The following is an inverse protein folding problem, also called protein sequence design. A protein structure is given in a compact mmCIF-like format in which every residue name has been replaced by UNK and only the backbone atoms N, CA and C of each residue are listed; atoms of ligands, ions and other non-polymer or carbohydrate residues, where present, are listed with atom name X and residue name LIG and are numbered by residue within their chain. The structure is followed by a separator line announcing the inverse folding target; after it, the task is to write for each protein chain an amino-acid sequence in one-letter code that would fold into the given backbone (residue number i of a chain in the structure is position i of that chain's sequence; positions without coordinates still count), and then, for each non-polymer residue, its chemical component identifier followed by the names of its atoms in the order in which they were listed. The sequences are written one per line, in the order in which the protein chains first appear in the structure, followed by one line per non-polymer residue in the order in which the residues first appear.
data_IF_367691371693
#
_entry.id   IF_367691371693
#
_cell.length_a   1.000
_cell.length_b   1.000
_cell.length_c   1.000
_cell.angle_alpha   90.00
_cell.angle_beta   90.00
_cell.angle_gamma   90.00
#
_symmetry.space_group_name_H-M   'P 1'
#
loop_
_entity.id
_entity.type
_entity.pdbx_description
1 polymer ?
#
# COMPACT_ATOMS: atom_id res chain seq x y z
N UNK A 1 -5.33 16.91 -33.18
CA UNK A 1 -5.21 15.65 -32.72
C UNK A 1 -5.56 15.34 -30.84
N UNK A 2 -6.51 14.13 -30.95
CA UNK A 2 -6.51 14.23 -29.43
C UNK A 2 -5.12 13.43 -28.85
N UNK A 3 -4.36 13.75 -28.25
CA UNK A 3 -3.23 13.07 -27.16
C UNK A 3 -3.63 11.88 -26.98
N UNK A 4 -2.88 10.85 -26.72
CA UNK A 4 -3.40 9.32 -26.27
C UNK A 4 -3.54 9.61 -24.92
N UNK A 5 -3.20 10.84 -24.70
CA UNK A 5 -3.41 11.35 -22.97
C UNK A 5 -4.68 11.39 -22.23
N UNK A 6 -5.63 11.52 -23.75
CA UNK A 6 -6.89 12.49 -23.05
C UNK A 6 -8.22 11.12 -22.59
N UNK A 7 -7.75 9.99 -22.68
CA UNK A 7 -8.13 9.13 -22.16
C UNK A 7 -7.84 8.10 -20.99
N UNK A 8 -6.44 8.93 -20.39
CA UNK A 8 -5.60 8.57 -19.38
C UNK A 8 -6.69 8.35 -17.68
N UNK A 9 -6.53 6.88 -17.53
CA UNK A 9 -7.23 6.89 -16.06
C UNK A 9 -6.09 7.70 -15.03
N UNK A 10 -6.24 8.30 -14.21
CA UNK A 10 -5.08 8.52 -13.10
C UNK A 10 -6.01 8.51 -11.78
N UNK A 11 -4.94 7.80 -10.83
CA UNK A 11 -5.58 7.74 -9.63
C UNK A 11 -4.06 7.95 -8.93
N UNK A 12 -4.72 8.82 -7.94
CA UNK A 12 -4.08 9.48 -6.84
C UNK A 12 -4.15 9.22 -5.64
N UNK A 13 -3.35 8.61 -5.17
CA UNK A 13 -3.58 7.74 -3.45
C UNK A 13 -2.69 8.64 -2.68
N UNK A 14 -4.02 9.13 -1.88
CA UNK A 14 -3.79 9.36 -0.44
C UNK A 14 -2.48 9.10 0.51
N UNK A 15 -2.05 9.92 1.63
CA UNK A 15 -0.93 9.26 1.88
C UNK A 15 -2.05 8.69 3.29
N UNK A 16 -1.26 8.18 3.78
CA UNK A 16 -1.51 7.66 5.56
C UNK A 16 -1.10 8.60 6.37
N UNK A 17 -1.11 8.28 7.70
CA UNK A 17 -0.52 9.10 8.68
C UNK A 17 0.98 9.23 8.88
N UNK A 18 1.25 10.84 8.57
CA UNK A 18 2.69 10.89 9.05
C UNK A 18 3.09 12.26 10.32
N UNK A 19 4.16 11.75 10.86
CA UNK A 19 4.94 12.93 11.75
C UNK A 19 5.27 13.94 11.58
N UNK A 20 5.21 14.65 12.13
CA UNK A 20 5.99 15.75 12.34
C UNK A 20 7.21 15.79 11.86
N UNK A 21 8.03 16.26 10.59
CA UNK A 21 9.64 16.05 9.87
C UNK A 21 10.34 16.29 11.11
N UNK A 22 10.32 16.44 12.07
CA UNK A 22 11.43 16.55 13.13
C UNK A 22 11.40 15.38 14.21
N UNK A 23 10.54 14.33 13.78
CA UNK A 23 10.63 12.74 14.45
C UNK A 23 10.70 11.77 13.23
N UNK A 24 11.16 10.99 13.47
CA UNK A 24 11.12 9.73 12.86
C UNK A 24 10.45 8.77 13.36
N UNK A 25 9.69 7.44 13.07
CA UNK A 25 8.79 6.50 13.37
C UNK A 25 9.94 5.68 14.19
N UNK A 26 11.04 5.17 13.95
CA UNK A 26 11.94 4.38 14.34
C UNK A 26 12.56 4.62 15.59
N UNK A 27 13.19 6.10 15.43
CA UNK A 27 13.36 6.91 16.96
C UNK A 27 12.33 6.40 17.94
N UNK A 28 11.12 7.17 17.62
CA UNK A 28 10.11 7.12 18.63
C UNK A 28 9.91 5.75 19.22
N UNK A 29 10.06 5.22 18.17
CA UNK A 29 10.16 3.21 18.78
C UNK A 29 10.94 2.81 20.03
N UNK A 30 12.13 3.60 19.52
CA UNK A 30 13.17 3.10 20.05
C UNK A 30 13.33 4.19 21.42
N UNK A 31 12.74 5.38 21.30
CA UNK A 31 12.79 5.94 22.82
C UNK A 31 11.93 6.04 23.80
N UNK A 32 11.15 5.56 23.08
CA UNK A 32 9.78 5.17 23.88
C UNK A 32 9.31 3.30 24.55
N UNK A 33 10.79 3.04 23.99
CA UNK A 33 10.72 1.06 23.85
C UNK A 33 9.14 0.61 23.74
N UNK A 34 8.54 1.11 22.47
CA UNK A 34 7.27 0.87 22.07
C UNK A 34 7.03 0.59 20.62
N UNK A 35 5.97 -0.50 19.72
CA UNK A 35 5.95 -0.39 18.74
C UNK A 35 5.62 0.23 17.66
N UNK A 36 5.45 0.60 16.36
CA UNK A 36 4.76 1.43 15.88
C UNK A 36 3.39 1.88 15.92
N UNK A 37 2.86 1.83 16.72
CA UNK A 37 1.32 2.60 17.68
C UNK A 37 2.07 3.38 18.51
N UNK A 38 2.72 3.90 18.66
CA UNK A 38 3.51 5.18 19.13
C UNK A 38 3.49 6.06 18.21
N UNK A 39 3.83 5.82 17.21
CA UNK A 39 4.03 6.50 15.80
C UNK A 39 2.82 6.96 15.18
N UNK A 40 1.99 6.06 15.20
CA UNK A 40 0.63 6.26 14.81
C UNK A 40 -0.13 7.58 15.67
N UNK A 41 -0.39 6.69 16.66
CA UNK A 41 -0.41 7.87 18.04
C UNK A 41 -0.39 9.19 18.21
N UNK A 42 1.18 9.11 17.73
CA UNK A 42 1.66 11.03 17.56
C UNK A 42 1.59 11.54 16.29
N UNK A 43 0.95 10.88 15.16
CA UNK A 43 1.15 10.97 13.79
C UNK A 43 -0.03 12.39 13.61
N UNK A 44 0.31 13.39 13.03
CA UNK A 44 -0.26 15.22 13.59
C UNK A 44 -1.37 14.98 11.51
N UNK A 45 -0.61 14.77 10.93
CA UNK A 45 -1.23 14.85 9.12
C UNK A 45 -1.75 13.36 8.90
N UNK A 46 -2.61 13.11 7.79
CA UNK A 46 -3.56 14.20 7.44
C UNK A 46 -4.39 14.52 8.70
N UNK A 47 -4.58 15.96 8.77
CA UNK A 47 -5.83 16.79 9.63
C UNK A 47 -7.41 16.10 9.40
N UNK A 48 -8.00 15.47 10.51
CA UNK A 48 -9.30 14.95 10.54
C UNK A 48 -9.97 15.67 9.38
N UNK A 49 -11.10 14.93 8.82
CA UNK A 49 -11.58 16.22 7.54
C UNK A 49 -10.95 16.74 6.83
N UNK A 50 -9.72 17.13 6.94
CA UNK A 50 -9.16 18.11 5.68
C UNK A 50 -10.07 17.65 4.36
N UNK A 51 -10.36 18.63 3.83
CA UNK A 51 -10.69 18.41 2.27
C UNK A 51 -9.65 18.48 1.18
N UNK A 52 -9.67 16.88 0.34
CA UNK A 52 -9.03 17.23 -0.47
C UNK A 52 -7.73 18.18 -1.07
N UNK A 53 -8.90 18.83 -1.86
CA UNK A 53 -8.84 20.13 -2.56
C UNK A 53 -7.41 20.78 -1.57
N UNK A 54 -7.94 20.94 -0.41
CA UNK A 54 -6.85 21.80 0.29
C UNK A 54 -5.24 21.18 0.47
N UNK A 55 -5.12 19.78 0.34
CA UNK A 55 -4.20 19.15 0.65
C UNK A 55 -2.85 19.88 -0.29
N UNK A 56 -1.69 19.77 0.39
CA UNK A 56 -0.18 20.16 -0.32
C UNK A 56 0.28 20.07 -1.24
N UNK A 57 -0.39 18.77 -2.09
CA UNK A 57 0.13 18.47 -3.32
C UNK A 57 -1.13 17.84 -3.93
N UNK A 58 -2.25 18.81 -3.65
CA UNK A 58 -3.45 18.65 -4.85
C UNK A 58 -3.73 18.99 -6.19
N UNK A 59 -3.27 18.02 -7.17
CA UNK A 59 -3.50 18.65 -8.74
C UNK A 59 -4.05 18.82 -9.72
N UNK A 60 -4.71 20.36 -9.06
CA UNK A 60 -5.73 20.97 -9.45
C UNK A 60 -5.78 21.24 -10.94
N UNK A 61 -5.32 20.96 -12.03
CA UNK A 61 -5.25 20.82 -13.20
C UNK A 61 -5.12 19.53 -13.84
N UNK A 62 -5.92 18.37 -13.23
CA UNK A 62 -5.62 16.87 -13.44
C UNK A 62 -6.96 16.52 -13.56
N UNK A 63 -7.96 15.90 -14.01
CA UNK A 63 -8.66 15.18 -13.85
C UNK A 63 -8.14 13.85 -13.47
N UNK A 64 -8.55 13.83 -12.13
CA UNK A 64 -7.84 11.95 -11.55
C UNK A 64 -9.09 11.57 -9.93
N UNK A 65 -8.51 10.21 -10.34
CA UNK A 65 -9.47 9.53 -8.90
C UNK A 65 -8.73 9.46 -7.50
N UNK A 66 -9.05 10.72 -6.61
CA UNK A 66 -8.40 10.43 -5.54
C UNK A 66 -9.34 9.63 -4.28
N UNK A 67 -7.62 8.37 -3.94
CA UNK A 67 -7.87 6.96 -3.63
C UNK A 67 -7.55 7.71 -1.60
N UNK A 68 -8.65 7.73 -0.72
CA UNK A 68 -8.64 7.76 0.31
C UNK A 68 -8.20 6.72 1.27
N UNK A 69 -7.15 6.04 1.29
CA UNK A 69 -6.35 5.18 1.68
C UNK A 69 -7.02 5.17 3.41
N UNK A 70 -6.60 6.13 3.58
CA UNK A 70 -7.30 6.13 5.64
C UNK A 70 -8.77 5.97 5.59
N UNK A 71 -9.49 6.65 4.61
CA UNK A 71 -11.14 6.44 4.99
C UNK A 71 -11.49 4.59 4.25
N UNK A 72 -10.80 4.46 3.52
CA UNK A 72 -10.97 2.88 2.95
C UNK A 72 -10.41 2.21 4.07
N UNK A 73 -9.64 2.08 4.65
CA UNK A 73 -8.79 1.38 5.75
C UNK A 73 -9.65 0.98 6.83
N UNK A 74 -9.76 2.59 8.12
CA UNK A 74 -9.79 2.76 9.51
C UNK A 74 -10.57 4.12 9.70
N UNK A 75 -10.68 4.79 8.95
CA UNK A 75 -10.96 6.39 8.92
C UNK A 75 -9.79 7.45 9.47
N UNK A 76 -10.33 8.66 9.72
CA UNK A 76 -9.22 9.67 10.66
C UNK A 76 -9.25 9.66 12.12
N UNK A 77 -10.10 8.88 12.60
CA UNK A 77 -10.00 8.94 14.20
C UNK A 77 -9.11 7.84 14.60
N UNK A 78 -8.14 7.00 13.99
CA UNK A 78 -7.10 6.56 14.04
C UNK A 78 -7.44 4.89 15.06
N UNK A 79 -8.88 4.21 14.80
CA UNK A 79 -9.41 3.18 15.56
C UNK A 79 -9.48 2.19 14.75
N UNK A 80 -8.80 0.43 15.03
CA UNK A 80 -8.62 0.03 13.51
C UNK A 80 -7.57 -0.08 12.64
N UNK A 81 -6.65 0.94 13.01
CA UNK A 81 -5.68 0.94 11.53
C UNK A 81 -4.46 0.22 11.68
N UNK A 82 -4.20 -0.46 10.67
CA UNK A 82 -2.62 -1.37 11.10
C UNK A 82 -1.87 -0.41 11.04
N UNK A 83 -0.92 -0.42 12.14
CA UNK A 83 0.49 -0.10 12.49
C UNK A 83 1.84 -0.67 11.67
N UNK A 84 1.96 -1.60 11.63
CA UNK A 84 2.37 -3.29 11.09
C UNK A 84 2.13 -4.02 10.11
N UNK A 85 2.63 -4.76 9.41
CA UNK A 85 2.31 -6.18 8.61
C UNK A 85 3.67 -6.93 8.44
N UNK A 86 3.75 -8.32 9.15
CA UNK A 86 5.15 -9.24 8.90
C UNK A 86 6.03 -8.60 9.95
N UNK A 87 6.26 -8.03 10.86
CA UNK A 87 6.49 -7.54 11.88
C UNK A 87 7.11 -6.15 11.67
N UNK A 88 6.94 -5.75 10.20
CA UNK A 88 7.61 -4.15 9.23
C UNK A 88 6.54 -3.13 10.22
N UNK A 89 6.94 -1.93 11.19
CA UNK A 89 6.35 -0.89 11.00
C UNK A 89 5.67 0.28 10.08
N UNK A 90 4.47 0.20 10.17
CA UNK A 90 4.05 1.31 8.38
C UNK A 90 4.53 2.87 7.93
N UNK A 91 5.86 3.21 8.78
CA UNK A 91 6.68 3.75 8.77
C UNK A 91 8.03 3.54 8.95
N UNK A 92 8.90 4.19 8.90
CA UNK A 92 10.19 4.04 9.57
C UNK A 92 10.86 5.23 9.72
N UNK A 93 10.36 6.51 9.12
CA UNK A 93 10.67 7.79 9.00
C UNK A 93 9.27 8.31 9.09
N UNK A 94 9.53 9.45 9.04
CA UNK A 94 8.04 10.28 9.08
C UNK A 94 6.72 10.37 8.40
N UNK A 95 6.97 9.85 7.59
CA UNK A 95 5.51 9.70 6.56
C UNK A 95 5.75 8.94 5.06
N UNK A 96 7.19 8.05 4.89
CA UNK A 96 7.14 7.14 3.67
C UNK A 96 5.90 5.44 4.03
N UNK A 97 5.58 5.26 3.55
CA UNK A 97 5.03 3.67 3.53
C UNK A 97 6.30 2.82 3.57
N UNK A 98 6.48 1.67 4.23
CA UNK A 98 7.23 0.45 4.34
C UNK A 98 6.49 -0.24 2.92
N UNK A 99 7.03 -0.89 2.04
CA UNK A 99 6.41 -1.50 1.07
C UNK A 99 5.58 -2.76 1.45
N UNK A 100 6.22 -3.34 2.38
CA UNK A 100 5.49 -4.59 2.92
C UNK A 100 4.27 -4.23 3.67
N UNK A 101 3.72 -3.07 4.47
CA UNK A 101 3.10 -2.56 5.01
C UNK A 101 1.90 -1.76 3.73
N UNK A 102 2.52 -1.26 2.94
CA UNK A 102 1.38 -0.92 1.28
C UNK A 102 1.14 -2.18 1.22
N UNK A 103 1.59 -3.36 0.64
CA UNK A 103 1.03 -4.64 -0.29
C UNK A 103 0.31 -5.09 0.78
N UNK A 104 0.38 -5.11 2.15
CA UNK A 104 -0.91 -5.37 3.09
C UNK A 104 -2.22 -4.53 3.31
N UNK A 105 -1.59 -3.24 3.35
CA UNK A 105 -2.71 -2.28 3.47
C UNK A 105 -3.69 -2.26 2.23
N UNK A 106 -2.95 -2.54 1.13
CA UNK A 106 -3.71 -2.32 -0.54
C UNK A 106 -4.65 -3.56 -0.09
N UNK A 107 -4.11 -5.04 -0.17
CA UNK A 107 -4.92 -5.72 -0.25
C UNK A 107 -5.71 -5.93 0.80
N UNK A 108 -5.78 -5.57 2.07
CA UNK A 108 -7.04 -5.46 2.90
C UNK A 108 -8.16 -4.23 2.48
N UNK A 109 -7.85 -3.25 1.50
CA UNK A 109 -8.88 -2.44 1.07
C UNK A 109 -9.37 -3.58 0.11
N UNK A 110 -8.96 -4.01 -1.11
CA UNK A 110 -9.14 -4.64 -1.78
C UNK A 110 -10.29 -6.09 -1.21
N UNK A 111 -9.94 -6.59 -0.03
CA UNK A 111 -10.79 -7.57 0.23
C UNK A 111 -12.06 -6.86 0.84
N UNK A 112 -11.58 -5.79 1.55
CA UNK A 112 -12.91 -5.01 2.20
C UNK A 112 -13.91 -4.33 1.58
N UNK A 113 -13.16 -3.47 0.86
CA UNK A 113 -13.70 -2.14 0.04
C UNK A 113 -13.99 -2.33 -1.30
N UNK A 114 -13.73 -3.21 -2.06
CA UNK A 114 -14.29 -3.79 -3.43
C UNK A 114 -15.21 -3.02 -3.86
N UNK A 115 -16.20 -3.06 -3.28
CA UNK A 115 -17.24 -2.06 -3.91
C UNK A 115 -17.49 -0.48 -3.79
N UNK A 116 -16.76 -0.57 -2.66
CA UNK A 116 -16.64 1.52 -2.41
C UNK A 116 -15.32 2.03 -3.73
N UNK A 117 -14.51 0.82 -4.30
CA UNK A 117 -13.86 1.44 -5.45
C UNK A 117 -14.22 0.77 -6.90
N UNK A 118 -15.34 0.09 -6.76
CA UNK A 118 -16.33 -0.26 -8.43
C UNK A 118 -16.28 1.31 -8.77
N UNK A 119 -16.88 2.57 -8.24
CA UNK A 119 -17.17 3.45 -8.73
C UNK A 119 -15.87 4.28 -9.61
N UNK A 120 -14.63 3.81 -8.90
CA UNK A 120 -13.25 4.28 -9.08
C UNK A 120 -12.88 4.33 -10.62
N UNK A 121 -13.48 3.36 -11.37
CA UNK A 121 -12.67 2.14 -12.17
C UNK A 121 -11.06 1.82 -11.69
N UNK A 122 -10.78 1.84 -10.71
CA UNK A 122 -9.60 1.43 -9.98
C UNK A 122 -9.24 0.01 -10.31
N UNK A 123 -10.45 -0.95 -9.53
CA UNK A 123 -10.38 -2.22 -9.73
C UNK A 123 -9.77 -3.15 -10.88
N UNK A 124 -9.96 -2.26 -12.11
CA UNK A 124 -9.39 -2.74 -13.49
C UNK A 124 -8.23 -2.70 -13.56
N UNK A 125 -6.85 -2.03 -12.28
CA UNK A 125 -5.54 -2.01 -12.61
C UNK A 125 -5.37 -2.54 -11.43
N UNK A 126 -6.25 -3.14 -10.58
CA UNK A 126 -5.72 -3.81 -9.28
C UNK A 126 -5.95 -5.30 -9.19
N UNK A 127 -5.00 -6.07 -9.17
CA UNK A 127 -4.66 -7.70 -9.12
C UNK A 127 -4.54 -7.75 -7.60
N UNK A 128 -5.90 -8.16 -7.03
CA UNK A 128 -5.49 -9.48 -5.68
C UNK A 128 -3.71 -10.31 -5.40
N UNK A 129 -3.77 -9.95 -4.67
CA UNK A 129 -1.93 -10.66 -4.02
C UNK A 129 -2.40 -12.65 -4.44
N UNK A 130 -3.78 -12.84 -3.88
CA UNK A 130 -3.94 -14.07 -4.26
C UNK A 130 -3.96 -14.95 -5.99
N UNK A 131 -4.12 -13.90 -6.60
CA UNK A 131 -4.31 -14.55 -7.77
C UNK A 131 -2.54 -14.21 -8.52
N UNK A 132 -1.70 -13.65 -7.67
CA UNK A 132 -0.23 -13.46 -7.89
C UNK A 132 0.30 -14.68 -7.42
N UNK A 133 0.18 -15.38 -6.19
CA UNK A 133 0.44 -16.52 -6.14
C UNK A 133 -0.31 -18.25 -6.97
N UNK A 134 -1.17 -17.86 -7.75
CA UNK A 134 -1.71 -19.03 -8.53
C UNK A 134 -1.35 -18.88 -9.82
N UNK A 135 -0.28 -17.73 -10.24
CA UNK A 135 0.51 -17.49 -11.09
C UNK A 135 2.13 -17.95 -11.41
N UNK A 136 2.49 -17.90 -9.64
CA UNK A 136 4.04 -18.15 -9.45
C UNK A 136 3.90 -20.16 -9.35
N UNK A 137 3.13 -20.49 -8.62
CA UNK A 137 2.47 -21.89 -8.44
C UNK A 137 2.89 -22.64 -9.92
N UNK A 138 2.32 -22.12 -11.04
CA UNK A 138 2.00 -22.63 -12.60
C UNK A 138 3.67 -21.97 -13.45
N UNK A 139 4.19 -21.29 -12.67
CA UNK A 139 5.63 -20.93 -13.61
C UNK A 139 6.82 -21.50 -12.78
N UNK A 140 6.55 -22.30 -11.55
CA UNK A 140 7.77 -23.47 -11.43
C UNK A 140 7.16 -25.08 -11.27
N UNK A 141 7.29 -25.43 -12.06
CA UNK A 141 7.83 -26.57 -12.69
C UNK A 141 8.99 -26.83 -12.81
N UNK A 142 9.98 -27.93 -11.81
CA UNK A 142 11.13 -27.42 -12.15
C UNK A 142 11.15 -28.34 -13.51
N UNK A 143 12.30 -27.87 -13.64
CA UNK A 143 13.65 -28.11 -15.28
C UNK A 143 13.25 -30.01 -15.21
N UNK A 144 12.51 -30.56 -15.67
CA UNK A 144 12.96 -32.31 -15.94
C UNK A 144 13.90 -32.15 -16.69
N UNK A 145 15.28 -32.23 -15.37
CA UNK A 145 16.66 -32.86 -16.10
C UNK A 145 16.40 -34.12 -16.40
N UNK A 146 16.54 -34.03 -17.72
CA UNK A 146 17.13 -35.48 -17.99
C UNK A 146 18.12 -36.23 -17.27
N UNK A 147 17.80 -37.19 -16.21
CA UNK A 147 18.83 -37.71 -15.91
C UNK A 147 19.30 -38.86 -16.58
N UNK A 148 20.45 -38.58 -17.33
CA UNK A 148 21.24 -39.71 -17.92
C UNK A 148 21.92 -40.62 -17.18
N UNK A 149 21.06 -41.83 -16.88
CA UNK A 149 21.96 -42.80 -16.10
C UNK A 149 23.08 -43.53 -16.87
N UNK A 150 24.28 -43.04 -16.61
CA UNK A 150 25.33 -44.29 -16.72
C UNK A 150 25.87 -45.24 -16.04
N UNK A 151 25.30 -46.11 -16.23
CA UNK A 151 25.92 -47.44 -15.45
C UNK A 151 27.48 -47.84 -15.49
N UNK A 152 27.82 -47.99 -14.34
CA UNK A 152 29.38 -48.41 -14.32
C UNK A 152 29.85 -49.98 -15.09
N UNK A 153 30.87 -50.18 -15.78
CA UNK A 153 31.22 -51.66 -16.47
C UNK A 153 32.64 -51.62 -15.85
N UNK A 154 32.81 -53.03 -15.23
CA UNK A 154 34.07 -53.59 -15.10
C UNK A 154 34.69 -53.76 -16.24
#
# INVERSE_FOLDING_TARGET
MKSHSDDAKIFVFGNYFQLDRSHTCLGLMFRTKSDASTCMRLASYPAANQPVEQMPFFPSGLAFNYIDIIKLHCGYDKRGCLTSSGGVPFMTDWGHLTAEFLITLLGDILEKRADDLRGSGLLDFLVLPQAIQAGRTASSQPNAGLTSSASPSE
#
